data_IF_931548574003
#
_entry.id   IF_931548574003
#
_cell.length_a   1.000
_cell.length_b   1.000
_cell.length_c   1.000
_cell.angle_alpha   90.00
_cell.angle_beta   90.00
_cell.angle_gamma   90.00
#
_symmetry.space_group_name_H-M   'P 1'
#
loop_
_entity.id
_entity.type
_entity.pdbx_description
1 polymer ?
#
# COMPACT_ATOMS: atom_id res chain seq x y z
N UNK A 1 -4.65 -15.14 -3.88
CA UNK A 1 -4.21 -14.57 -2.66
C UNK A 1 -5.65 -15.11 -2.29
N UNK A 2 -7.15 -14.85 -2.57
CA UNK A 2 -8.53 -15.07 -1.36
C UNK A 2 -8.36 -16.88 -1.63
N UNK A 3 -8.20 -17.36 -2.86
CA UNK A 3 -8.48 -19.08 -3.12
C UNK A 3 -7.52 -19.35 -1.93
N UNK A 4 -5.51 -19.00 -1.42
CA UNK A 4 -4.80 -19.66 -1.17
C UNK A 4 -5.57 -19.85 0.64
N UNK A 5 -6.18 -18.31 0.75
CA UNK A 5 -6.65 -18.27 1.99
C UNK A 5 -7.72 -19.17 2.57
N UNK A 6 -8.75 -19.28 1.77
CA UNK A 6 -9.44 -19.84 1.83
C UNK A 6 -9.61 -21.56 2.34
N UNK A 7 -8.32 -22.04 1.43
CA UNK A 7 -8.02 -23.60 1.62
C UNK A 7 -7.27 -23.38 3.11
N UNK A 8 -6.27 -22.40 3.63
CA UNK A 8 -5.57 -22.08 4.57
C UNK A 8 -6.47 -21.87 5.85
N UNK A 9 -7.87 -21.18 5.70
CA UNK A 9 -9.09 -21.16 6.91
C UNK A 9 -8.96 -22.29 7.35
N UNK A 10 -9.45 -23.36 6.37
CA UNK A 10 -10.18 -24.66 7.22
C UNK A 10 -8.90 -25.65 7.35
N UNK A 11 -8.15 -25.83 6.96
CA UNK A 11 -6.38 -26.38 7.22
C UNK A 11 -6.12 -26.00 8.65
N UNK A 12 -6.85 -25.01 9.35
CA UNK A 12 -6.19 -24.47 10.96
C UNK A 12 -7.06 -24.24 11.54
N UNK A 13 -6.33 -24.68 13.04
CA UNK A 13 -7.41 -24.80 14.48
C UNK A 13 -7.76 -23.17 14.69
N UNK A 14 -7.26 -22.56 14.17
CA UNK A 14 -7.48 -20.53 14.93
C UNK A 14 -7.81 -19.87 13.87
N UNK A 15 -7.93 -20.12 12.49
CA UNK A 15 -8.06 -19.52 11.38
C UNK A 15 -9.56 -19.13 11.05
N UNK A 16 -10.03 -18.21 9.87
CA UNK A 16 -11.94 -17.97 9.87
C UNK A 16 -12.78 -18.36 10.93
N UNK A 17 -12.35 -17.77 12.05
CA UNK A 17 -13.12 -17.52 13.17
C UNK A 17 -12.97 -18.32 14.47
N UNK A 18 -12.42 -19.19 13.92
CA UNK A 18 -11.95 -20.60 15.00
C UNK A 18 -11.43 -20.31 16.41
N UNK A 19 -10.58 -19.58 16.68
CA UNK A 19 -9.63 -18.48 17.54
C UNK A 19 -10.71 -18.31 18.68
N UNK A 20 -12.24 -17.38 17.76
CA UNK A 20 -12.81 -16.71 18.41
C UNK A 20 -13.99 -17.63 19.05
N UNK A 21 -14.45 -18.70 18.48
CA UNK A 21 -14.96 -19.67 18.44
C UNK A 21 -14.28 -21.06 20.02
N UNK A 22 -12.90 -21.12 19.97
CA UNK A 22 -12.15 -21.86 21.02
C UNK A 22 -12.56 -20.71 21.69
N UNK A 23 -12.62 -19.43 21.85
CA UNK A 23 -12.19 -18.69 23.20
C UNK A 23 -13.93 -18.63 23.90
N UNK A 24 -15.12 -18.81 23.16
CA UNK A 24 -16.59 -18.51 23.19
C UNK A 24 -16.58 -19.88 24.75
N UNK A 25 -17.48 -19.20 26.49
CA UNK A 25 -18.19 -18.08 26.00
C UNK A 25 -17.52 -16.69 26.18
N UNK A 26 -16.31 -16.61 26.01
CA UNK A 26 -15.19 -15.71 26.94
C UNK A 26 -15.15 -14.64 25.25
N UNK A 27 -15.54 -13.35 25.86
CA UNK A 27 -15.57 -12.41 24.69
C UNK A 27 -13.88 -12.07 24.23
N UNK A 28 -13.72 -12.11 23.15
CA UNK A 28 -12.98 -11.15 22.42
C UNK A 28 -12.79 -9.94 21.54
N UNK A 29 -11.85 -8.97 22.02
CA UNK A 29 -11.71 -7.41 22.10
C UNK A 29 -10.72 -7.79 20.78
N UNK A 30 -11.10 -7.81 19.56
CA UNK A 30 -10.03 -7.48 18.43
C UNK A 30 -9.23 -6.18 18.33
N UNK A 31 -8.01 -5.77 18.68
CA UNK A 31 -7.90 -4.03 17.87
C UNK A 31 -6.68 -4.69 17.08
N UNK A 32 -7.09 -3.97 15.73
CA UNK A 32 -6.30 -4.25 14.96
C UNK A 32 -5.35 -3.04 13.79
N UNK A 33 -4.44 -3.77 13.48
CA UNK A 33 -3.43 -2.76 12.70
C UNK A 33 -3.68 -3.66 11.46
N UNK A 34 -4.11 -2.64 9.86
CA UNK A 34 -4.65 -2.99 9.09
C UNK A 34 -3.11 -3.22 8.35
N UNK A 35 -2.56 -4.18 7.63
CA UNK A 35 -1.51 -4.28 6.06
C UNK A 35 -2.39 -4.52 5.20
N UNK A 36 -3.69 -4.84 5.46
CA UNK A 36 -4.13 -4.95 3.94
C UNK A 36 -5.10 -4.24 3.24
N UNK A 37 -5.13 -3.85 2.28
CA UNK A 37 -6.38 -2.53 1.59
C UNK A 37 -7.00 -3.26 1.67
N UNK A 38 -8.11 -1.83 1.27
CA UNK A 38 -9.30 -1.80 1.98
C UNK A 38 -9.95 -2.90 3.32
N UNK A 39 -9.61 -2.60 4.33
CA UNK A 39 -9.01 -3.43 5.70
C UNK A 39 -10.28 -4.66 5.75
N UNK A 40 -9.80 -5.53 4.98
CA UNK A 40 -10.31 -6.78 4.74
C UNK A 40 -10.44 -7.45 6.13
N UNK A 41 -10.79 -7.81 7.25
CA UNK A 41 -10.99 -9.05 8.29
C UNK A 41 -10.74 -9.98 8.21
N UNK A 42 -11.63 -10.44 7.24
CA UNK A 42 -11.95 -12.10 6.80
C UNK A 42 -10.30 -12.39 6.64
N UNK A 43 -9.19 -11.49 5.67
CA UNK A 43 -8.07 -11.35 4.92
C UNK A 43 -6.75 -11.05 5.99
N UNK A 44 -7.01 -10.09 6.97
CA UNK A 44 -5.99 -10.24 7.69
C UNK A 44 -5.96 -11.33 9.24
N UNK A 45 -4.94 -11.58 9.29
CA UNK A 45 -4.39 -12.75 9.77
C UNK A 45 -5.42 -14.03 9.31
N UNK A 46 -5.79 -14.21 8.01
CA UNK A 46 -6.90 -15.07 7.97
C UNK A 46 -8.36 -15.17 8.75
N UNK A 47 -8.43 -13.82 9.42
CA UNK A 47 -9.33 -13.76 10.20
C UNK A 47 -9.93 -14.84 10.99
N UNK A 48 -9.02 -14.71 12.21
CA UNK A 48 -8.75 -15.51 13.52
C UNK A 48 -9.93 -15.17 14.25
N UNK A 49 -10.88 -14.45 14.19
CA UNK A 49 -12.24 -13.50 14.98
C UNK A 49 -13.07 -13.00 14.53
N UNK A 50 -12.82 -13.50 13.05
CA UNK A 50 -13.58 -13.13 11.85
C UNK A 50 -14.54 -13.90 11.24
N UNK A 51 -15.89 -14.26 11.55
CA UNK A 51 -16.78 -15.19 9.72
C UNK A 51 -16.21 -15.57 8.97
N UNK A 52 -16.01 -16.54 8.59
CA UNK A 52 -15.57 -17.14 7.29
C UNK A 52 -16.61 -17.42 6.41
N UNK A 53 -17.43 -16.52 5.79
CA UNK A 53 -18.28 -16.74 4.20
C UNK A 53 -17.80 -17.80 3.24
N UNK A 54 -16.72 -18.16 3.34
CA UNK A 54 -16.53 -19.41 2.57
C UNK A 54 -17.34 -20.63 2.72
N UNK A 55 -16.99 -21.42 1.84
CA UNK A 55 -18.00 -22.94 1.93
C UNK A 55 -16.73 -23.92 1.65
N UNK A 56 -17.45 -25.02 1.99
CA UNK A 56 -16.85 -26.65 1.58
C UNK A 56 -16.90 -26.86 -0.14
N UNK A 57 -17.66 -26.19 -0.45
CA UNK A 57 -18.07 -26.63 -1.85
C UNK A 57 -16.93 -25.79 -2.64
N UNK A 58 -16.64 -24.48 -2.63
CA UNK A 58 -15.80 -23.42 -2.90
C UNK A 58 -14.67 -23.84 -2.52
N UNK A 59 -14.07 -24.67 -1.34
CA UNK A 59 -12.93 -24.84 -1.02
C UNK A 59 -12.44 -26.47 -1.85
N UNK A 60 -13.57 -27.15 -2.43
CA UNK A 60 -12.85 -28.33 -3.02
C UNK A 60 -12.99 -28.04 -4.97
N UNK A 61 -13.72 -27.29 -5.05
CA UNK A 61 -13.74 -25.99 -6.40
C UNK A 61 -12.54 -25.69 -6.91
N UNK A 62 -11.95 -25.07 -5.73
CA UNK A 62 -9.91 -24.30 -5.89
C UNK A 62 -9.25 -26.53 -5.84
N UNK A 63 -9.17 -26.94 -5.08
CA UNK A 63 -8.31 -28.20 -5.22
C UNK A 63 -8.50 -28.65 -6.95
N UNK A 64 -9.74 -28.70 -7.21
CA UNK A 64 -9.91 -29.29 -8.59
C UNK A 64 -9.90 -28.53 -9.57
N UNK A 65 -9.63 -27.08 -9.56
CA UNK A 65 -9.33 -26.28 -10.46
C UNK A 65 -7.75 -26.42 -10.40
N UNK A 66 -7.53 -26.33 -9.74
CA UNK A 66 -5.98 -25.83 -9.45
C UNK A 66 -5.05 -27.77 -9.57
N UNK A 67 -5.79 -28.63 -10.20
CA UNK A 67 -5.32 -30.60 -9.57
C UNK A 67 -4.30 -30.57 -8.22
N UNK A 68 -5.33 -30.32 -7.34
CA UNK A 68 -4.08 -30.32 -6.24
C UNK A 68 -4.44 -31.52 -5.32
N UNK A 69 -3.18 -32.60 -5.77
CA UNK A 69 -3.32 -33.68 -5.02
C UNK A 69 -2.75 -33.98 -3.49
N UNK A 70 -3.79 -34.06 -2.57
CA UNK A 70 -4.00 -33.90 -1.52
C UNK A 70 -4.23 -35.24 -0.72
N UNK A 71 -3.44 -35.51 0.49
CA UNK A 71 -3.64 -36.19 1.49
C UNK A 71 -5.10 -36.44 1.73
N UNK A 72 -5.67 -38.03 1.70
CA UNK A 72 -7.02 -37.94 2.45
C UNK A 72 -7.35 -37.45 3.53
N UNK A 73 -6.82 -37.30 4.61
CA UNK A 73 -6.89 -36.79 6.33
C UNK A 73 -6.91 -34.48 5.88
N UNK A 74 -6.36 -34.35 4.82
CA UNK A 74 -6.65 -32.95 4.39
C UNK A 74 -7.93 -32.47 3.82
N UNK A 75 -8.14 -33.53 2.82
CA UNK A 75 -9.35 -33.83 2.20
C UNK A 75 -10.80 -33.54 3.22
N UNK A 76 -10.60 -34.27 4.49
CA UNK A 76 -11.41 -34.83 5.39
C UNK A 76 -11.18 -33.13 6.57
N UNK A 77 -10.08 -32.92 6.33
CA UNK A 77 -10.03 -31.08 7.06
C UNK A 77 -11.11 -30.10 5.98
N UNK A 78 -10.91 -30.54 5.06
CA UNK A 78 -11.66 -29.39 3.83
C UNK A 78 -12.54 -29.66 3.83
N UNK A 79 -13.53 -30.54 4.15
CA UNK A 79 -15.29 -30.90 4.26
C UNK A 79 -15.23 -29.91 6.00
N UNK A 80 -14.43 -29.83 6.56
CA UNK A 80 -15.38 -29.22 7.97
C UNK A 80 -15.39 -27.53 7.86
N UNK A 81 -16.84 -26.88 8.12
CA UNK A 81 -16.87 -26.00 7.43
C UNK A 81 -16.44 -24.89 8.77
N UNK A 82 -16.23 -23.85 8.33
CA UNK A 82 -15.24 -22.52 9.11
C UNK A 82 -17.24 -21.91 9.44
N UNK A 83 -17.02 -21.63 11.38
CA UNK A 83 -18.04 -20.43 11.81
C UNK A 83 -18.62 -19.47 10.92
N UNK A 84 -19.56 -19.13 10.67
CA UNK A 84 -20.46 -18.66 9.74
C UNK A 84 -21.24 -17.32 10.27
N UNK A 85 -20.59 -17.44 11.50
CA UNK A 85 -21.40 -16.03 12.37
C UNK A 85 -20.42 -16.14 13.75
N UNK A 86 -20.32 -15.82 14.64
CA UNK A 86 -19.63 -14.97 15.70
C UNK A 86 -20.50 -14.28 16.96
N UNK A 87 -20.97 -14.23 18.10
CA UNK A 87 -21.51 -13.34 18.91
C UNK A 87 -20.75 -13.08 19.79
N UNK A 88 -19.46 -13.56 19.92
CA UNK A 88 -18.29 -13.29 21.44
C UNK A 88 -17.63 -12.11 20.74
N UNK A 89 -17.58 -11.21 19.72
CA UNK A 89 -16.20 -10.73 19.41
C UNK A 89 -17.03 -9.12 18.90
N UNK A 90 -16.00 -8.42 19.76
CA UNK A 90 -15.93 -7.14 18.81
C UNK A 90 -14.61 -6.33 18.29
N UNK A 91 -14.86 -6.17 17.00
CA UNK A 91 -13.47 -5.53 16.24
C UNK A 91 -13.02 -4.14 16.14
N UNK A 92 -12.36 -3.12 16.46
CA UNK A 92 -11.85 -2.48 16.19
C UNK A 92 -10.42 -2.12 15.21
N UNK A 93 -10.24 -1.07 14.02
CA UNK A 93 -9.20 -0.86 13.34
C UNK A 93 -8.62 0.16 13.65
N UNK A 94 -7.91 -0.15 14.81
CA UNK A 94 -6.89 1.00 15.17
C UNK A 94 -6.12 2.17 14.35
N UNK A 95 -5.76 1.24 13.25
CA UNK A 95 -4.80 2.15 11.91
C UNK A 95 -5.10 0.61 11.16
N UNK A 96 -4.46 1.88 10.10
CA UNK A 96 -4.71 1.53 8.06
C UNK A 96 -4.22 2.87 7.37
N UNK A 97 -3.72 2.07 6.08
CA UNK A 97 -3.55 3.23 5.06
C UNK A 97 -4.59 4.07 4.88
N UNK A 98 -5.86 4.12 5.12
CA UNK A 98 -6.75 5.24 5.57
C UNK A 98 -6.29 5.93 6.56
N UNK A 99 -6.56 5.77 8.20
CA UNK A 99 -6.02 6.31 8.71
C UNK A 99 -5.05 7.02 8.83
N UNK A 100 -3.99 6.70 8.34
CA UNK A 100 -2.85 7.41 7.63
C UNK A 100 -2.92 8.33 6.60
N UNK A 101 -3.59 8.47 5.51
CA UNK A 101 -3.87 9.40 4.71
C UNK A 101 -5.07 10.36 5.82
N UNK A 102 -6.23 10.14 6.63
CA UNK A 102 -6.88 11.15 7.20
C UNK A 102 -5.90 11.75 7.91
N UNK A 103 -5.16 11.23 8.83
CA UNK A 103 -4.05 12.20 9.28
C UNK A 103 -2.87 13.02 8.76
N UNK A 104 -2.59 12.57 7.29
CA UNK A 104 -2.07 13.56 6.78
C UNK A 104 -2.73 14.95 6.02
N UNK A 105 -3.77 14.54 5.59
CA UNK A 105 -5.16 15.39 5.10
C UNK A 105 -5.36 16.19 6.13
N UNK A 106 -5.49 16.45 7.76
CA UNK A 106 -5.93 16.93 8.63
C UNK A 106 -4.82 17.68 8.79
N UNK A 107 -3.36 17.07 8.95
CA UNK A 107 -2.14 17.99 9.37
C UNK A 107 -1.71 19.13 8.17
N UNK A 108 -2.09 18.37 6.35
CA UNK A 108 -2.26 19.65 5.22
C UNK A 108 -2.95 20.85 5.82
N UNK A 109 -4.30 20.45 6.28
CA UNK A 109 -5.21 21.65 6.31
C UNK A 109 -5.04 22.23 7.14
N UNK A 110 -4.22 21.96 8.34
CA UNK A 110 -4.20 22.43 9.54
C UNK A 110 -2.34 23.87 9.22
N UNK A 111 -1.92 23.11 8.24
CA UNK A 111 -1.34 23.94 7.04
C UNK A 111 -1.74 24.80 6.52
N UNK A 112 -2.83 25.10 6.33
CA UNK A 112 -3.48 26.20 5.31
C UNK A 112 -3.64 25.45 3.65
N UNK A 113 -3.42 24.52 3.67
CA UNK A 113 -3.61 23.76 1.76
C UNK A 113 -4.68 23.23 2.14
N UNK A 114 -5.49 23.39 0.85
CA UNK A 114 -7.03 22.70 0.65
C UNK A 114 -6.23 21.30 0.47
N UNK A 115 -6.94 20.14 0.79
CA UNK A 115 -6.78 18.71 0.64
C UNK A 115 -7.64 18.13 -0.58
N UNK A 116 -6.87 16.83 -1.16
CA UNK A 116 -7.96 15.89 -2.19
C UNK A 116 -7.13 14.81 -1.83
N UNK A 117 -8.48 14.11 -1.20
CA UNK A 117 -7.61 12.51 -1.26
C UNK A 117 -8.34 11.68 -2.39
N UNK A 118 -7.34 11.39 -2.95
CA UNK A 118 -7.98 10.64 -4.31
C UNK A 118 -8.36 9.26 -3.69
N UNK A 119 -7.92 8.20 -3.38
CA UNK A 119 -7.95 7.17 -3.06
C UNK A 119 -7.24 6.62 -1.54
N UNK A 120 -7.63 5.60 -1.14
CA UNK A 120 -6.86 4.58 -0.01
C UNK A 120 -6.63 3.13 -0.29
N UNK A 121 -6.49 2.71 -1.52
CA UNK A 121 -6.98 1.63 -2.44
C UNK A 121 -6.49 1.45 -3.47
N UNK A 122 -5.11 2.21 -3.63
CA UNK A 122 -4.09 2.09 -4.92
C UNK A 122 -2.94 0.94 -5.02
N UNK A 123 -3.39 -0.01 -6.08
CA UNK A 123 -2.32 -0.64 -6.59
C UNK A 123 -1.99 -0.96 -7.80
N UNK A 124 -2.04 -0.37 -8.62
CA UNK A 124 -1.45 -0.12 -9.85
C UNK A 124 0.11 -0.15 -9.55
N UNK A 125 0.70 0.06 -10.89
CA UNK A 125 2.33 -0.38 -11.22
C UNK A 125 3.16 1.58 -10.32
N UNK A 126 3.74 1.53 -9.78
CA UNK A 126 4.32 2.18 -9.46
C UNK A 126 4.37 3.83 -10.03
N UNK A 127 5.54 2.90 -11.27
CA UNK A 127 5.94 4.38 -12.12
C UNK A 127 4.50 5.13 -12.78
N UNK A 128 4.02 4.41 -12.59
CA UNK A 128 2.44 4.73 -13.25
C UNK A 128 1.73 5.62 -12.46
N UNK A 129 1.53 5.39 -11.49
CA UNK A 129 1.13 6.07 -10.12
C UNK A 129 2.06 7.65 -10.34
N UNK A 130 3.32 7.73 -10.29
CA UNK A 130 4.06 8.98 -10.05
C UNK A 130 3.79 9.59 -11.58
N UNK A 131 3.61 9.24 -12.62
CA UNK A 131 3.07 9.92 -13.96
C UNK A 131 1.69 10.60 -13.70
N UNK A 132 0.74 10.02 -13.12
CA UNK A 132 -0.76 10.32 -13.10
C UNK A 132 -0.46 11.61 -11.57
N UNK A 133 0.26 11.41 -11.25
CA UNK A 133 0.51 12.39 -9.76
C UNK A 133 0.79 13.23 -10.46
N UNK A 134 1.98 13.59 -11.46
CA UNK A 134 2.79 14.51 -11.94
C UNK A 134 1.33 15.35 -13.09
N UNK A 135 0.61 14.64 -14.01
CA UNK A 135 -0.27 14.94 -14.47
C UNK A 135 -1.48 15.79 -13.73
N UNK A 136 -2.01 15.45 -12.41
CA UNK A 136 -2.31 15.79 -11.88
C UNK A 136 -1.81 17.28 -11.54
N UNK A 137 -0.25 17.06 -11.00
CA UNK A 137 0.20 18.35 -10.96
C UNK A 137 0.04 19.71 -11.97
N UNK A 138 -0.06 19.15 -13.05
CA UNK A 138 0.37 19.72 -14.00
C UNK A 138 -0.99 20.65 -14.95
N UNK A 139 -1.83 19.97 -14.61
CA UNK A 139 -3.22 20.72 -14.42
C UNK A 139 -3.79 21.03 -13.09
N UNK A 140 -3.27 21.23 -12.03
CA UNK A 140 -3.45 21.90 -10.83
C UNK A 140 -2.86 23.59 -11.11
N UNK A 141 -1.56 23.35 -11.56
CA UNK A 141 -0.69 24.45 -12.07
C UNK A 141 -1.31 25.58 -13.09
N UNK A 142 -1.73 24.81 -14.30
CA UNK A 142 -2.47 25.13 -15.53
C UNK A 142 -3.83 25.96 -15.33
N UNK A 143 -4.68 25.16 -14.41
CA UNK A 143 -5.97 25.59 -14.35
C UNK A 143 -6.58 25.53 -12.99
N UNK A 144 -5.88 25.45 -11.93
CA UNK A 144 -6.20 25.32 -10.38
C UNK A 144 -7.29 24.23 -10.29
N UNK A 145 -7.41 23.52 -11.45
CA UNK A 145 -8.54 22.26 -10.97
C UNK A 145 -7.05 20.85 -10.67
N UNK A 146 -7.84 19.77 -9.99
CA UNK A 146 -9.65 19.86 -9.13
C UNK A 146 -9.47 20.49 -8.22
N UNK A 147 -8.18 21.21 -7.38
CA UNK A 147 -7.94 21.59 -6.44
C UNK A 147 -7.04 22.80 -6.89
N UNK A 148 -7.84 24.37 -6.39
CA UNK A 148 -6.33 25.39 -6.63
C UNK A 148 -5.32 25.22 -5.09
N UNK A 149 -4.18 26.27 -5.71
CA UNK A 149 -3.00 26.17 -4.93
C UNK A 149 -3.56 26.82 -3.78
N UNK A 150 -3.08 27.01 -2.50
CA UNK A 150 -2.26 26.24 -2.24
C UNK A 150 -3.20 25.01 -1.94
N UNK A 151 -2.75 22.98 -2.19
CA UNK A 151 -3.41 22.08 -1.90
C UNK A 151 -2.11 20.93 -1.99
N UNK A 152 -2.77 20.13 -1.25
CA UNK A 152 -2.34 18.50 -0.94
C UNK A 152 -3.28 17.82 -1.65
N UNK A 153 -2.37 16.80 -2.56
CA UNK A 153 -3.18 15.87 -3.34
C UNK A 153 -2.77 14.66 -2.53
N UNK A 154 -3.72 13.59 -2.45
CA UNK A 154 -3.17 12.69 -1.36
C UNK A 154 -3.32 11.13 -2.35
N UNK A 155 -2.53 10.19 -2.03
CA UNK A 155 -2.92 9.13 -2.35
C UNK A 155 -2.11 8.16 -1.48
N UNK A 156 -3.35 6.72 -0.86
CA UNK A 156 -3.18 6.36 0.40
C UNK A 156 -2.66 4.60 -1.02
N UNK A 157 -2.18 3.40 -0.65
CA UNK A 157 -2.61 2.02 -1.08
C UNK A 157 -1.11 1.11 -0.91
N UNK A 158 -0.84 0.35 -1.70
CA UNK A 158 0.56 -0.04 -2.19
C UNK A 158 0.37 -0.93 -3.08
N UNK A 159 1.31 0.19 -3.92
CA UNK A 159 1.80 -0.37 -5.46
C UNK A 159 3.00 -1.36 -5.78
N UNK A 160 2.85 -1.62 -6.90
CA UNK A 160 3.82 -2.64 -7.40
C UNK A 160 4.58 -2.20 -8.40
N UNK A 161 5.97 -2.92 -8.07
CA UNK A 161 7.22 -2.62 -8.94
C UNK A 161 7.25 -3.69 -10.55
N UNK A 162 6.99 -4.00 -11.48
CA UNK A 162 7.50 -4.84 -12.29
C UNK A 162 9.25 -4.47 -12.28
N UNK A 163 9.72 -5.73 -12.01
CA UNK A 163 10.90 -5.87 -12.32
C UNK A 163 11.77 -6.01 -13.14
N UNK A 164 12.39 -5.22 -14.04
CA UNK A 164 13.25 -5.65 -15.52
C UNK A 164 14.53 -5.19 -15.45
N UNK A 165 15.14 -4.33 -14.66
CA UNK A 165 16.75 -4.04 -14.34
C UNK A 165 17.23 -4.88 -13.64
N UNK A 166 18.66 -4.57 -13.08
CA UNK A 166 18.95 -5.34 -11.42
C UNK A 166 19.49 -3.95 -10.72
N UNK A 167 18.57 -2.83 -11.08
CA UNK A 167 18.74 -1.40 -9.72
C UNK A 167 18.30 -2.00 -8.56
N UNK A 168 18.54 -1.22 -7.59
CA UNK A 168 18.10 -0.94 -6.03
C UNK A 168 17.01 0.25 -6.39
N UNK A 169 16.00 -0.30 -5.36
CA UNK A 169 14.63 1.11 -5.48
C UNK A 169 13.67 -0.01 -5.01
N UNK A 170 12.79 1.28 -4.47
CA UNK A 170 11.15 0.28 -3.93
C UNK A 170 10.39 1.17 -5.52
N UNK A 171 8.74 0.77 -4.26
CA UNK A 171 7.86 1.32 -4.89
C UNK A 171 7.45 2.58 -4.38
N UNK A 172 7.75 3.46 -3.63
CA UNK A 172 7.29 4.86 -3.04
C UNK A 172 8.84 5.22 -3.64
N UNK A 173 9.82 4.90 -4.15
CA UNK A 173 11.12 5.53 -4.48
C UNK A 173 10.85 5.96 -6.23
N UNK A 174 10.37 4.89 -6.84
CA UNK A 174 9.56 4.75 -8.30
C UNK A 174 8.50 5.69 -8.69
N UNK A 175 7.47 5.33 -7.31
CA UNK A 175 6.59 6.62 -7.54
C UNK A 175 7.58 8.55 -7.72
N UNK A 176 8.52 8.84 -6.98
CA UNK A 176 9.11 9.89 -6.41
C UNK A 176 9.74 10.27 -7.88
N UNK A 177 10.69 8.94 -8.39
CA UNK A 177 10.99 9.71 -9.48
C UNK A 177 10.22 9.71 -10.80
N UNK A 178 9.40 8.79 -11.01
CA UNK A 178 8.52 8.94 -12.24
C UNK A 178 7.86 10.19 -12.05
N UNK A 179 7.07 10.79 -11.08
CA UNK A 179 6.88 12.25 -10.53
C UNK A 179 7.51 13.32 -11.02
N UNK A 180 8.87 12.95 -10.80
CA UNK A 180 9.88 14.01 -10.84
C UNK A 180 10.22 14.61 -12.17
N UNK A 181 10.31 13.55 -12.88
CA UNK A 181 9.84 13.68 -14.54
C UNK A 181 8.95 14.48 -14.95
N UNK A 182 7.68 14.04 -14.40
CA UNK A 182 6.85 14.97 -15.31
C UNK A 182 6.40 16.30 -14.66
N UNK A 183 7.34 16.62 -12.96
CA UNK A 183 6.49 17.97 -12.75
C UNK A 183 7.84 18.81 -13.30
N UNK A 184 8.84 17.85 -14.14
CA UNK A 184 10.25 19.18 -14.66
C UNK A 184 9.65 20.49 -14.77
N UNK A 185 10.79 21.53 -13.90
CA UNK A 185 10.19 22.95 -14.42
C UNK A 185 9.01 23.56 -13.86
N UNK A 186 8.02 22.67 -12.79
CA UNK A 186 7.00 23.32 -12.11
C UNK A 186 7.74 24.16 -10.35
N UNK A 187 7.26 25.32 -10.66
CA UNK A 187 7.86 26.15 -9.68
C UNK A 187 6.63 25.54 -8.73
N UNK A 188 7.45 25.63 -6.97
CA UNK A 188 6.69 25.60 -5.73
C UNK A 188 5.61 24.10 -6.19
N UNK A 189 6.16 23.13 -6.78
CA UNK A 189 5.62 21.70 -6.68
C UNK A 189 6.59 20.69 -5.94
N UNK A 190 5.89 19.62 -5.35
CA UNK A 190 6.94 18.47 -4.35
C UNK A 190 5.65 17.59 -4.43
N UNK A 191 6.35 16.41 -4.71
CA UNK A 191 6.13 14.85 -4.21
C UNK A 191 6.65 14.20 -2.93
N UNK A 192 6.04 13.95 -2.27
CA UNK A 192 6.51 12.96 -1.52
C UNK A 192 6.09 11.51 -1.46
N UNK A 193 6.58 10.42 -1.35
CA UNK A 193 6.24 8.90 -1.26
C UNK A 193 6.76 7.87 -0.32
N UNK A 194 6.26 7.60 0.55
CA UNK A 194 7.00 6.89 1.55
C UNK A 194 6.29 5.71 1.86
N UNK A 195 6.51 4.10 2.66
CA UNK A 195 6.27 3.56 2.87
C UNK A 195 6.22 3.34 4.26
N UNK A 196 4.91 3.17 5.30
CA UNK A 196 4.63 3.49 6.34
C UNK A 196 5.34 2.79 7.44
N UNK A 197 6.19 1.63 7.59
CA UNK A 197 7.13 1.23 7.98
C UNK A 197 8.51 1.28 8.05
N UNK A 198 8.94 2.38 7.63
CA UNK A 198 9.94 3.54 7.05
C UNK A 198 11.07 2.67 6.28
N UNK A 199 10.75 1.51 5.13
CA UNK A 199 11.42 0.54 4.44
C UNK A 199 11.21 0.47 2.74
N UNK A 200 11.58 0.87 1.97
CA UNK A 200 11.07 0.78 0.66
C UNK A 200 11.91 0.03 -0.37
N UNK A 201 11.55 -1.77 -0.24
CA UNK A 201 12.34 -2.34 -1.20
C UNK A 201 13.35 -3.02 -0.32
N UNK A 202 13.94 -3.44 -0.72
CA UNK A 202 15.34 -3.93 -0.06
C UNK A 202 16.27 -2.69 -0.27
N UNK A 203 15.98 -1.42 0.80
CA UNK A 203 16.25 -0.79 0.91
C UNK A 203 16.49 -0.20 2.23
N UNK A 204 17.23 0.99 2.87
CA UNK A 204 17.29 1.76 4.21
C UNK A 204 16.51 3.13 4.26
N UNK A 205 15.99 3.30 3.09
CA UNK A 205 14.73 4.28 2.81
C UNK A 205 13.65 3.69 2.85
N UNK A 206 12.56 4.89 3.53
CA UNK A 206 11.13 5.10 3.25
C UNK A 206 10.33 5.20 2.24
N UNK A 207 11.55 6.04 1.10
CA UNK A 207 10.75 5.97 -0.21
C UNK A 207 11.07 7.60 -0.45
N UNK A 208 10.66 8.11 -1.19
CA UNK A 208 11.46 9.52 -2.43
C UNK A 208 10.55 10.98 -1.81
N UNK A 209 11.43 11.95 -1.91
CA UNK A 209 10.76 13.25 -2.17
C UNK A 209 11.42 14.30 -3.22
N UNK A 210 10.70 14.64 -4.18
CA UNK A 210 11.18 15.39 -5.24
C UNK A 210 10.16 16.53 -5.65
N UNK A 211 11.05 17.45 -5.94
CA UNK A 211 10.36 18.59 -6.57
C UNK A 211 10.24 19.26 -8.33
N UNK A 212 10.30 19.88 -8.75
CA UNK A 212 10.49 20.39 -10.05
C UNK A 212 11.64 20.66 -10.68
N UNK A 213 12.74 20.68 -10.13
CA UNK A 213 14.26 20.60 -10.56
C UNK A 213 14.94 19.32 -9.94
N UNK A 214 14.42 18.30 -9.47
CA UNK A 214 15.04 16.72 -9.23
C UNK A 214 15.61 16.31 -10.63
N UNK A 215 14.74 16.39 -11.88
CA UNK A 215 15.25 15.55 -12.85
C UNK A 215 16.30 16.24 -13.70
N UNK A 216 16.39 18.01 -13.54
CA UNK A 216 17.13 18.59 -14.43
C UNK A 216 18.80 18.27 -13.26
N UNK A 217 18.50 18.49 -11.76
CA UNK A 217 19.48 17.81 -11.02
C UNK A 217 20.42 16.57 -11.16
N UNK A 218 19.26 15.74 -11.30
CA UNK A 218 19.88 14.05 -12.05
C UNK A 218 20.57 14.35 -13.80
N UNK A 219 20.11 15.06 -14.05
CA UNK A 219 20.65 15.24 -16.11
C UNK A 219 22.15 16.22 -15.33
N UNK A 220 22.14 17.00 -14.69
CA UNK A 220 23.62 17.47 -14.19
C UNK A 220 24.61 16.79 -13.56
N UNK A 221 24.47 15.82 -13.01
CA UNK A 221 24.89 14.86 -12.56
C UNK A 221 25.54 13.61 -13.50
N UNK A 222 24.88 13.79 -15.03
CA UNK A 222 25.30 12.67 -16.14
C UNK A 222 24.41 11.67 -15.37
N UNK A 223 23.20 11.42 -14.76
CA UNK A 223 22.42 10.66 -14.44
C UNK A 223 21.17 10.65 -15.29
N UNK A 224 20.61 9.78 -16.22
CA UNK A 224 18.87 10.13 -17.06
C UNK A 224 18.01 8.95 -15.90
N UNK A 225 17.13 10.00 -15.51
CA UNK A 225 16.00 9.84 -14.95
C UNK A 225 14.93 8.45 -15.78
N UNK A 226 14.97 8.76 -17.01
CA UNK A 226 14.43 7.62 -17.69
C UNK A 226 15.03 5.79 -17.46
N UNK A 227 17.15 5.78 -17.73
CA UNK A 227 16.99 5.11 -17.78
C UNK A 227 17.11 4.29 -16.02
N UNK A 228 17.34 5.08 -15.40
CA UNK A 228 17.31 5.12 -13.60
C UNK A 228 15.73 4.04 -13.50
N UNK A 229 14.76 4.51 -14.20
CA UNK A 229 13.60 3.84 -13.68
C UNK A 229 13.60 2.76 -14.92
N UNK A 230 14.19 2.77 -15.98
CA UNK A 230 13.94 1.50 -17.04
C UNK A 230 15.02 0.44 -16.07
N UNK A 231 15.55 0.82 -15.43
CA UNK A 231 17.15 -0.09 -14.58
C UNK A 231 16.25 -0.69 -13.08
N UNK A 232 15.50 -0.35 -12.58
CA UNK A 232 14.70 0.02 -11.32
C UNK A 232 15.90 0.06 -10.07
N UNK A 233 16.37 1.06 -10.65
CA UNK A 233 17.50 1.64 -9.85
C UNK A 233 17.01 2.75 -9.16
N UNK A 234 16.45 3.61 -8.36
CA UNK A 234 15.49 4.60 -7.77
C UNK A 234 15.94 4.75 -6.85
N UNK A 235 16.74 4.00 -6.43
CA UNK A 235 17.81 4.20 -4.73
C UNK A 235 18.70 5.09 -5.21
N UNK A 236 19.43 4.86 -5.73
CA UNK A 236 21.17 5.58 -6.57
C UNK A 236 20.82 6.62 -7.01
N UNK A 237 19.93 6.89 -8.23
CA UNK A 237 19.13 8.05 -8.55
C UNK A 237 18.56 9.15 -7.39
N UNK A 238 17.91 8.70 -6.78
CA UNK A 238 17.38 9.45 -5.91
C UNK A 238 18.57 9.97 -4.73
N UNK A 239 19.29 9.10 -4.35
CA UNK A 239 20.27 9.30 -3.46
C UNK A 239 21.33 10.54 -3.83
N UNK A 240 21.67 10.31 -5.20
CA UNK A 240 22.51 11.16 -6.00
C UNK A 240 22.47 12.68 -6.22
N UNK A 241 20.73 12.71 -5.71
CA UNK A 241 20.37 14.59 -5.85
C UNK A 241 19.70 14.69 -4.46
N UNK A 242 19.85 13.94 -3.40
CA UNK A 242 19.41 14.04 -1.82
C UNK A 242 17.88 14.12 -2.08
N UNK A 243 17.51 13.00 -3.13
CA UNK A 243 15.70 12.72 -2.68
C UNK A 243 15.04 11.74 -1.71
N UNK A 244 15.97 10.85 -0.94
CA UNK A 244 15.42 9.57 -0.92
C UNK A 244 14.84 10.51 0.55
N UNK A 245 14.26 9.47 1.11
CA UNK A 245 13.09 9.65 2.73
C UNK A 245 14.16 8.86 3.48
N UNK A 246 14.73 9.27 4.57
CA UNK A 246 15.17 8.25 5.57
C UNK A 246 14.52 8.60 6.93
N UNK A 247 13.78 7.46 7.38
CA UNK A 247 12.87 7.86 8.63
C UNK A 247 13.52 6.71 9.74
N UNK A 248 14.12 5.37 8.85
CA UNK A 248 14.04 4.51 10.02
C UNK A 248 13.01 3.85 9.81
N UNK A 249 13.07 2.45 10.91
CA UNK A 249 12.14 1.61 11.24
C UNK A 249 10.99 1.94 12.08
N UNK A 250 10.12 2.23 11.75
CA UNK A 250 8.51 3.01 12.66
C UNK A 250 8.20 2.15 13.72
N UNK A 251 8.21 0.84 13.20
CA UNK A 251 7.30 -0.42 14.37
C UNK A 251 6.26 -0.62 13.65
N UNK A 252 5.62 0.60 13.16
CA UNK A 252 4.15 -0.15 12.41
C UNK A 252 4.40 -0.32 10.71
N UNK A 253 3.16 -0.98 10.07
CA UNK A 253 2.97 -1.31 8.79
C UNK A 253 1.50 -0.91 8.23
N UNK A 254 1.21 0.07 7.97
CA UNK A 254 -0.23 0.16 7.02
C UNK A 254 -0.11 0.87 5.87
N UNK A 255 0.78 -0.01 5.09
CA UNK A 255 0.96 0.19 3.68
C UNK A 255 1.92 1.79 3.33
N UNK A 256 1.71 2.63 1.87
CA UNK A 256 2.12 3.70 1.21
C UNK A 256 1.35 4.90 1.81
N UNK A 257 2.11 5.97 1.48
CA UNK A 257 1.11 7.36 1.34
C UNK A 257 1.94 8.24 0.80
N UNK A 258 1.40 8.79 -0.23
CA UNK A 258 2.19 9.41 -1.36
C UNK A 258 0.90 11.14 -1.18
N UNK A 259 1.63 11.73 -1.11
CA UNK A 259 1.54 13.22 -1.22
C UNK A 259 1.61 14.46 -2.00
N UNK A 260 0.98 15.05 -2.83
CA UNK A 260 1.77 16.07 -3.86
C UNK A 260 1.24 17.47 -3.28
N UNK A 261 2.03 18.17 -3.15
CA UNK A 261 1.85 20.01 -2.89
C UNK A 261 2.03 20.25 -4.01
N UNK A 262 1.25 21.60 -4.39
CA UNK A 262 1.43 22.94 -5.03
C UNK A 262 1.02 23.87 -3.95
N UNK A 263 1.88 24.80 -4.36
CA UNK A 263 1.66 26.19 -3.53
C UNK A 263 1.52 27.10 -4.01
#
# INVERSE_FOLDING_TARGET
IVEINMIRKRLSSVKGGRFAQLAAPARVLSVVLSDVLGDRLDSIASGPAHPDGSTVDEALRIVDKYGLKLRPGLVEALKVETPKELDNVSTVIAGSVTSLCSAAEKTASELGYKTLLLSTTISCEAREAGAFMASIAREIRASGRPVAPPCAVLLGGETIVRLKGKGKGGRNQEIALAAAMGIKGLKDVALLSIGSDGTDGPTDAAGGLVDGQTAENLKGLGMDPEDILAENDSYNGLNACGGLVITGPTGTNVNDLTLLLCR
#
